data_IF_010374588728
#
_entry.id   IF_010374588728
#
_cell.length_a   1.000
_cell.length_b   1.000
_cell.length_c   1.000
_cell.angle_alpha   90.00
_cell.angle_beta   90.00
_cell.angle_gamma   90.00
#
_symmetry.space_group_name_H-M   'P 1'
#
loop_
_entity.id
_entity.type
_entity.pdbx_description
1 polymer ?
#
# COMPACT_ATOMS: atom_id res chain seq x y z
N UNK A 1 -8.95 -9.79 12.43
CA UNK A 1 -7.59 -9.37 11.66
C UNK A 1 -6.31 -9.45 12.51
N UNK A 2 -6.35 -8.19 13.82
CA UNK A 2 -5.40 -8.53 14.53
C UNK A 2 -4.74 -9.27 15.48
N UNK A 3 -5.84 -10.01 16.13
CA UNK A 3 -5.63 -11.38 16.90
C UNK A 3 -5.06 -11.95 16.10
N UNK A 4 -5.31 -12.76 14.83
CA UNK A 4 -4.14 -13.30 14.46
C UNK A 4 -2.89 -12.92 13.82
N UNK A 5 -2.96 -11.84 13.94
CA UNK A 5 -0.79 -10.84 13.91
C UNK A 5 -0.34 -11.67 15.12
N UNK A 6 -1.20 -11.09 16.27
CA UNK A 6 -0.18 -11.43 17.87
C UNK A 6 -0.28 -12.42 18.17
N UNK A 7 -1.17 -13.54 17.87
CA UNK A 7 -0.82 -15.02 17.90
C UNK A 7 0.12 -15.67 17.35
N UNK A 8 0.59 -15.05 16.21
CA UNK A 8 1.64 -15.65 15.41
C UNK A 8 3.08 -14.45 15.36
N UNK A 9 3.32 -13.94 16.10
CA UNK A 9 4.51 -12.58 16.63
C UNK A 9 4.86 -11.98 15.77
N UNK A 10 3.51 -11.43 14.72
CA UNK A 10 3.71 -10.51 13.51
C UNK A 10 3.86 -9.30 14.77
N UNK A 11 4.33 -8.18 14.28
CA UNK A 11 4.48 -6.83 14.81
C UNK A 11 2.90 -6.61 14.01
N UNK A 12 2.47 -5.64 14.97
CA UNK A 12 1.30 -5.12 14.47
C UNK A 12 0.77 -3.48 15.50
N UNK A 13 0.10 -3.01 14.84
CA UNK A 13 -0.19 -1.34 16.12
C UNK A 13 -1.30 -1.86 16.94
N UNK A 14 -0.87 -1.89 18.00
CA UNK A 14 -2.08 -1.49 19.34
C UNK A 14 -2.94 -1.00 18.57
N UNK A 15 -4.48 -1.94 19.46
CA UNK A 15 -6.18 -1.22 18.60
C UNK A 15 -6.65 -1.07 20.38
N UNK A 16 -8.22 -0.47 20.09
CA UNK A 16 -8.88 -0.30 20.84
C UNK A 16 -9.49 0.14 20.50
N UNK A 17 -11.02 -0.37 21.16
CA UNK A 17 -12.70 -0.32 20.01
C UNK A 17 -12.87 1.58 20.83
N UNK A 18 -13.56 2.08 20.20
CA UNK A 18 -13.69 4.02 20.39
C UNK A 18 -14.98 3.37 20.55
N UNK A 19 -15.50 3.44 22.15
CA UNK A 19 -16.73 3.16 23.12
C UNK A 19 -16.99 4.49 23.66
N UNK A 20 -16.07 5.15 23.97
CA UNK A 20 -15.99 6.37 24.96
C UNK A 20 -14.99 7.41 25.06
N UNK A 21 -15.24 8.25 25.08
CA UNK A 21 -14.03 9.51 25.05
C UNK A 21 -13.14 8.98 26.56
N UNK A 22 -13.69 8.81 27.61
CA UNK A 22 -12.09 7.90 28.49
C UNK A 22 -11.88 6.90 28.23
N UNK A 23 -11.97 5.76 27.93
CA UNK A 23 -11.82 4.42 26.77
C UNK A 23 -10.57 5.04 25.71
N UNK A 24 -10.72 6.00 25.35
CA UNK A 24 -10.42 6.73 24.20
C UNK A 24 -8.60 7.56 24.66
N UNK A 25 -9.05 8.09 25.72
CA UNK A 25 -7.90 8.73 26.75
C UNK A 25 -7.42 7.46 27.50
N UNK A 26 -7.65 7.08 27.81
CA UNK A 26 -6.69 5.69 28.44
C UNK A 26 -5.83 5.09 27.74
N UNK A 27 -6.43 4.72 26.72
CA UNK A 27 -5.79 3.97 25.38
C UNK A 27 -4.43 5.19 24.85
N UNK A 28 -4.46 6.22 24.92
CA UNK A 28 -3.39 6.95 24.42
C UNK A 28 -2.91 7.36 25.49
N UNK A 29 -3.34 7.58 26.70
CA UNK A 29 -2.14 7.21 28.06
C UNK A 29 -1.38 6.51 27.63
N UNK A 30 -1.77 4.85 27.69
CA UNK A 30 -0.84 4.06 26.75
C UNK A 30 0.35 3.87 26.01
N UNK A 31 -0.54 4.78 24.31
CA UNK A 31 0.19 4.35 23.27
C UNK A 31 0.74 6.02 23.34
N UNK A 32 0.60 6.90 23.57
CA UNK A 32 0.63 8.44 23.07
C UNK A 32 0.19 8.62 21.82
N UNK A 33 0.18 10.16 21.67
CA UNK A 33 -0.06 11.06 20.19
C UNK A 33 0.86 10.76 19.26
N UNK A 34 0.57 11.00 18.07
CA UNK A 34 -0.73 10.53 17.66
C UNK A 34 -1.17 9.21 17.45
N UNK A 35 -2.60 8.91 17.47
CA UNK A 35 -3.46 7.86 17.20
C UNK A 35 -4.06 8.03 15.94
N UNK A 36 -4.46 6.85 15.31
CA UNK A 36 -5.31 6.68 14.33
C UNK A 36 -6.90 6.35 14.66
N UNK A 37 -7.72 7.08 14.22
CA UNK A 37 -9.16 6.22 14.09
C UNK A 37 -10.34 5.87 12.88
N UNK A 38 -10.58 4.53 12.74
CA UNK A 38 -10.55 4.37 11.66
C UNK A 38 -12.43 3.47 11.52
N UNK A 39 -13.09 3.02 10.79
CA UNK A 39 -14.61 2.44 10.59
C UNK A 39 -13.72 1.08 11.21
N UNK A 40 -14.32 0.28 12.02
CA UNK A 40 -14.09 -1.25 12.25
C UNK A 40 -13.79 -2.15 10.95
N UNK A 41 -15.22 -1.45 10.37
CA UNK A 41 -15.52 -2.18 8.78
C UNK A 41 -15.45 -1.50 7.52
N UNK A 42 -14.51 -1.21 6.72
CA UNK A 42 -14.36 0.30 5.99
C UNK A 42 -13.20 -0.64 4.85
N UNK A 43 -13.46 0.09 3.31
CA UNK A 43 -12.27 -0.04 2.30
C UNK A 43 -12.29 1.05 1.95
N UNK A 44 -10.86 0.77 1.76
CA UNK A 44 -9.83 2.31 1.83
C UNK A 44 -9.65 2.63 2.70
N UNK A 45 -9.21 4.29 2.55
CA UNK A 45 -8.85 5.09 3.51
C UNK A 45 -10.04 5.83 4.05
N UNK A 46 -11.09 5.73 3.58
CA UNK A 46 -12.37 7.32 3.97
C UNK A 46 -12.16 6.79 5.41
N UNK A 47 -13.29 7.72 5.97
CA UNK A 47 -13.31 8.21 7.30
C UNK A 47 -11.99 7.93 7.84
N UNK A 48 -10.98 7.42 7.51
CA UNK A 48 -9.79 7.58 8.70
C UNK A 48 -8.84 8.77 8.90
N UNK A 49 -8.68 9.26 10.24
CA UNK A 49 -8.27 10.42 10.86
C UNK A 49 -7.05 9.72 11.63
N UNK A 50 -6.15 11.08 11.99
CA UNK A 50 -4.52 11.02 12.73
C UNK A 50 -5.41 12.49 13.32
N UNK A 51 -5.55 11.65 14.90
CA UNK A 51 -5.48 12.37 16.24
C UNK A 51 -4.42 12.71 16.92
N UNK A 52 -3.91 14.23 16.88
CA UNK A 52 -3.00 14.52 17.65
C UNK A 52 -3.11 15.33 18.91
N UNK A 53 -3.98 15.71 19.36
CA UNK A 53 -4.45 16.69 20.27
C UNK A 53 -5.19 15.85 20.94
N UNK A 54 -5.84 16.13 22.46
CA UNK A 54 -6.60 16.09 22.89
C UNK A 54 -7.94 17.04 22.98
N UNK A 55 -7.58 18.40 21.95
CA UNK A 55 -9.04 18.92 21.06
C UNK A 55 -9.44 18.24 19.99
N UNK A 56 -8.36 17.78 19.18
CA UNK A 56 -8.89 16.96 18.41
C UNK A 56 -9.53 15.38 17.91
N UNK A 57 -9.31 14.76 19.81
CA UNK A 57 -9.90 13.96 20.20
C UNK A 57 -11.51 14.29 20.63
N UNK A 58 -11.62 15.54 21.21
CA UNK A 58 -12.75 15.89 21.97
C UNK A 58 -13.36 16.12 20.41
N UNK A 59 -13.44 16.83 19.43
CA UNK A 59 -13.75 17.21 17.84
C UNK A 59 -14.38 16.03 17.14
N UNK A 60 -13.28 14.93 17.26
CA UNK A 60 -13.80 13.65 16.98
C UNK A 60 -15.63 12.86 17.67
N UNK A 61 -15.29 12.80 18.69
CA UNK A 61 -15.82 12.21 19.62
C UNK A 61 -17.30 13.15 19.09
N UNK A 62 -17.70 14.76 19.20
CA UNK A 62 -18.74 15.40 19.22
C UNK A 62 -19.03 15.02 17.74
N UNK A 63 -18.52 14.68 16.79
CA UNK A 63 -19.22 14.65 15.55
C UNK A 63 -19.08 13.12 14.88
N UNK A 64 -19.13 12.35 15.70
CA UNK A 64 -18.99 10.55 15.81
C UNK A 64 -20.25 10.09 14.97
N UNK A 65 -19.70 9.76 13.71
CA UNK A 65 -20.53 8.43 13.25
C UNK A 65 -21.11 7.77 14.09
N UNK A 66 -22.31 7.31 13.48
CA UNK A 66 -23.16 6.12 13.93
C UNK A 66 -22.50 4.96 13.40
N UNK A 67 -21.28 4.54 13.38
CA UNK A 67 -20.80 3.78 13.01
C UNK A 67 -20.00 3.16 13.67
N UNK A 68 -19.15 1.99 14.21
CA UNK A 68 -18.31 0.89 15.11
C UNK A 68 -16.86 1.86 14.63
N UNK A 69 -15.76 2.41 15.79
CA UNK A 69 -14.88 2.65 15.02
C UNK A 69 -13.85 1.98 16.11
N UNK A 70 -12.50 1.76 15.78
CA UNK A 70 -11.36 1.41 16.35
C UNK A 70 -10.38 2.39 16.15
N UNK A 71 -9.33 2.60 17.70
CA UNK A 71 -8.41 3.20 17.50
C UNK A 71 -7.20 2.47 17.44
N UNK A 72 -6.00 3.10 16.76
CA UNK A 72 -4.79 2.27 17.02
C UNK A 72 -3.59 3.51 16.87
N UNK A 73 -2.17 2.68 17.54
CA UNK A 73 -1.51 3.23 17.53
C UNK A 73 -0.56 4.01 16.34
N UNK A 74 -0.46 4.78 16.36
CA UNK A 74 0.57 5.63 15.13
C UNK A 74 1.91 5.22 14.93
N UNK A 75 1.60 4.02 13.84
CA UNK A 75 3.10 3.66 13.30
C UNK A 75 4.32 4.62 12.20
N UNK A 76 5.22 5.34 12.62
CA UNK A 76 5.79 6.21 12.19
C UNK A 76 6.63 4.89 10.92
N UNK A 77 6.14 5.02 9.74
CA UNK A 77 6.71 4.09 8.63
C UNK A 77 6.97 4.59 7.12
N UNK A 78 6.95 3.46 6.29
CA UNK A 78 6.83 3.67 4.99
C UNK A 78 5.69 2.74 4.41
N UNK A 79 4.78 3.37 4.04
CA UNK A 79 3.46 2.35 3.31
C UNK A 79 4.05 0.94 2.33
N UNK A 80 4.21 -0.15 2.44
CA UNK A 80 4.89 -0.75 1.34
C UNK A 80 3.47 -1.81 1.44
N UNK A 81 3.48 -2.74 0.59
CA UNK A 81 2.55 -3.73 -0.12
C UNK A 81 3.48 -4.93 -0.06
N UNK A 82 3.08 -6.18 0.38
CA UNK A 82 3.67 -7.49 -0.52
C UNK A 82 2.52 -8.10 -1.02
N UNK A 83 3.12 -8.34 -2.11
CA UNK A 83 2.03 -9.17 -3.40
C UNK A 83 2.25 -10.77 -3.43
N UNK A 84 1.52 -11.80 -3.52
CA UNK A 84 1.89 -13.24 -3.85
C UNK A 84 0.95 -13.69 -4.69
N UNK A 85 1.13 -14.87 -5.61
CA UNK A 85 0.28 -15.88 -6.37
C UNK A 85 0.88 -17.10 -5.48
N UNK A 86 -0.19 -17.75 -4.49
CA UNK A 86 -0.30 -18.65 -3.59
C UNK A 86 -0.64 -20.33 -4.28
N UNK A 87 0.29 -21.29 -4.35
CA UNK A 87 -0.03 -22.53 -4.64
C UNK A 87 -1.04 -23.13 -3.31
N UNK A 88 -1.62 -24.81 -3.61
CA UNK A 88 -2.02 -24.89 -2.56
C UNK A 88 -1.45 -25.20 -1.27
N UNK A 89 -0.58 -25.37 -1.39
CA UNK A 89 0.13 -25.18 0.33
C UNK A 89 0.26 -24.14 0.66
N UNK A 90 0.20 -22.64 0.20
CA UNK A 90 0.42 -21.58 0.39
C UNK A 90 1.66 -20.95 0.18
N UNK A 91 2.73 -22.20 -0.61
CA UNK A 91 3.84 -20.87 -1.03
C UNK A 91 3.82 -20.19 -2.33
N UNK A 92 4.61 -18.97 -2.16
CA UNK A 92 4.53 -18.81 -3.46
C UNK A 92 5.42 -19.19 -4.48
N UNK A 93 4.69 -18.63 -5.51
CA UNK A 93 4.85 -19.14 -6.83
C UNK A 93 5.33 -17.82 -7.51
N UNK A 94 4.85 -16.64 -7.00
CA UNK A 94 5.51 -15.53 -7.65
C UNK A 94 5.36 -14.25 -6.01
N UNK A 95 6.22 -13.71 -5.92
CA UNK A 95 5.93 -12.25 -5.00
C UNK A 95 6.56 -11.09 -5.69
N UNK A 96 5.74 -10.02 -5.17
CA UNK A 96 6.05 -8.85 -5.73
C UNK A 96 6.24 -7.70 -3.87
N UNK A 97 6.83 -6.35 -4.62
CA UNK A 97 6.37 -5.09 -3.61
C UNK A 97 6.34 -4.30 -4.27
N UNK A 98 4.98 -3.53 -3.27
CA UNK A 98 5.06 -1.82 -3.96
C UNK A 98 5.26 -1.04 -2.79
N UNK A 99 5.44 -0.06 -3.18
CA UNK A 99 5.92 1.34 -2.39
C UNK A 99 5.01 2.56 -2.17
N UNK A 100 4.61 2.60 -1.30
CA UNK A 100 3.90 3.84 -1.76
C UNK A 100 4.56 5.29 -0.78
N UNK A 101 5.25 6.05 -1.33
CA UNK A 101 6.03 7.35 -0.60
C UNK A 101 5.22 8.15 -0.18
N UNK A 102 3.94 8.00 -0.28
CA UNK A 102 2.89 8.93 0.13
C UNK A 102 1.56 8.11 0.66
N UNK A 103 1.04 7.84 1.74
CA UNK A 103 0.35 6.91 2.17
C UNK A 103 -1.05 7.11 1.68
N UNK A 104 -2.05 6.38 1.25
CA UNK A 104 -3.09 6.43 0.31
C UNK A 104 -3.87 7.90 1.12
N UNK A 105 -3.98 7.83 2.14
CA UNK A 105 -4.92 8.56 3.43
C UNK A 105 -4.24 9.63 3.32
N UNK A 106 -3.00 9.56 3.27
CA UNK A 106 -2.61 11.36 3.20
C UNK A 106 -2.78 12.09 1.90
N UNK A 107 -2.68 11.40 0.85
CA UNK A 107 -2.81 11.74 -0.74
C UNK A 107 -4.91 12.29 -0.72
N UNK A 108 -5.26 11.49 -0.27
CA UNK A 108 -6.42 11.59 -0.07
C UNK A 108 -6.98 12.43 0.49
N UNK A 109 -6.64 13.09 2.28
CA UNK A 109 -6.87 14.41 3.14
C UNK A 109 -6.70 15.36 2.48
N UNK A 110 -5.20 15.61 2.11
CA UNK A 110 -4.27 16.66 2.02
C UNK A 110 -4.57 17.11 0.30
N UNK A 111 -5.04 16.31 -0.34
CA UNK A 111 -5.49 16.68 -1.78
C UNK A 111 -4.29 16.09 -2.80
N UNK A 112 -3.13 15.37 -2.08
CA UNK A 112 -2.44 15.36 -2.90
C UNK A 112 -2.25 14.86 -4.28
N UNK A 113 -1.34 14.48 -5.29
CA UNK A 113 -1.54 13.70 -6.21
C UNK A 113 -0.74 12.08 -6.09
N UNK A 114 -1.65 10.91 -6.35
CA UNK A 114 -1.47 9.48 -6.18
C UNK A 114 0.25 9.77 -6.64
N UNK A 115 1.40 8.89 -5.82
CA UNK A 115 2.33 8.05 -6.84
C UNK A 115 2.32 6.93 -5.68
N UNK A 116 2.72 5.52 -6.40
CA UNK A 116 3.36 4.85 -5.97
C UNK A 116 4.54 3.91 -7.11
N UNK A 117 4.85 2.88 -6.53
CA UNK A 117 5.73 1.95 -7.55
C UNK A 117 6.25 0.53 -7.17
N UNK A 118 5.63 -0.17 -8.20
CA UNK A 118 6.50 -1.15 -8.01
C UNK A 118 8.19 -1.88 -8.09
N UNK A 119 8.71 -1.99 -7.24
CA UNK A 119 10.32 -2.61 -6.75
C UNK A 119 10.77 -3.64 -7.61
N UNK A 120 11.43 -3.55 -8.12
CA UNK A 120 12.42 -4.70 -9.14
C UNK A 120 12.50 -5.88 -8.34
N UNK A 121 12.88 -5.67 -7.37
CA UNK A 121 13.08 -6.83 -5.86
C UNK A 121 12.32 -6.71 -5.11
N UNK A 122 12.01 -7.75 -4.42
CA UNK A 122 11.31 -8.13 -3.08
C UNK A 122 12.74 -8.19 -1.85
N UNK A 123 12.35 -7.23 -0.84
CA UNK A 123 12.91 -6.88 0.85
C UNK A 123 12.82 -8.18 1.14
N UNK A 124 13.61 -9.11 1.65
CA UNK A 124 14.08 -10.24 2.11
C UNK A 124 13.07 -10.32 3.33
N UNK A 125 13.27 -9.40 4.28
CA UNK A 125 12.33 -9.15 5.04
C UNK A 125 11.11 -9.08 4.93
N UNK A 126 10.57 -8.17 3.94
CA UNK A 126 9.05 -7.97 3.70
C UNK A 126 8.70 -9.96 3.14
N UNK A 127 8.94 -10.07 2.44
CA UNK A 127 9.43 -11.31 1.70
C UNK A 127 8.77 -12.53 3.30
N UNK A 128 9.68 -12.70 4.21
CA UNK A 128 9.95 -13.44 5.30
C UNK A 128 8.63 -12.87 6.02
N UNK A 129 8.50 -11.39 6.18
CA UNK A 129 7.11 -11.13 6.61
C UNK A 129 5.63 -11.55 6.43
N UNK A 130 5.44 -11.32 5.09
CA UNK A 130 4.49 -11.47 3.91
C UNK A 130 4.53 -13.03 4.52
N UNK A 131 5.18 -14.39 4.01
CA UNK A 131 4.91 -15.74 3.84
C UNK A 131 4.48 -15.93 5.63
N UNK A 132 5.13 -15.22 6.64
CA UNK A 132 4.39 -15.49 8.17
C UNK A 132 2.97 -14.85 8.34
N UNK A 133 2.79 -14.27 7.34
CA UNK A 133 1.44 -13.49 7.31
C UNK A 133 0.22 -14.75 6.60
N UNK A 134 0.74 -15.00 5.46
CA UNK A 134 0.31 -16.13 4.90
C UNK A 134 -0.53 -17.49 5.18
N UNK A 135 0.81 -17.72 6.26
CA UNK A 135 0.78 -18.89 7.06
C UNK A 135 -0.37 -18.92 8.23
N UNK A 136 -0.37 -17.82 8.70
CA UNK A 136 -1.16 -17.40 9.81
C UNK A 136 -1.81 -17.25 9.67
N UNK A 137 -2.69 -16.58 8.31
CA UNK A 137 -4.20 -16.72 8.43
C UNK A 137 -4.48 -17.60 7.26
N UNK A 138 -4.36 -18.78 7.19
CA UNK A 138 -4.03 -20.19 6.65
C UNK A 138 -4.46 -20.01 5.04
N UNK A 139 -4.27 -19.10 4.01
CA UNK A 139 -4.15 -18.50 2.72
C UNK A 139 -3.40 -19.86 2.02
N UNK A 140 -4.05 -20.13 1.02
CA UNK A 140 -3.69 -20.48 -0.14
C UNK A 140 -4.28 -20.60 -1.25
N UNK A 141 -3.92 -20.94 -2.51
CA UNK A 141 -4.42 -21.15 -4.01
C UNK A 141 -5.21 -19.45 -4.15
N UNK A 142 -4.44 -18.61 -3.90
CA UNK A 142 -5.00 -16.99 -3.83
C UNK A 142 -3.92 -15.98 -4.59
N UNK A 143 -4.27 -14.86 -5.20
CA UNK A 143 -3.96 -13.94 -5.13
C UNK A 143 -3.62 -13.12 -3.47
N UNK A 144 -2.86 -12.55 -3.09
CA UNK A 144 -3.17 -11.70 -1.98
C UNK A 144 -1.96 -10.41 -1.91
N UNK A 145 -2.69 -9.27 -1.36
CA UNK A 145 -2.30 -7.87 -0.97
C UNK A 145 -2.28 -7.59 0.44
N UNK A 146 -0.90 -7.59 0.81
CA UNK A 146 -0.68 -7.64 2.03
C UNK A 146 -0.24 -6.14 2.81
N UNK A 147 -0.72 -5.44 3.51
CA UNK A 147 0.05 -4.18 3.60
C UNK A 147 0.56 -4.09 4.82
N UNK A 148 1.99 -3.64 5.06
CA UNK A 148 2.72 -3.17 6.50
C UNK A 148 3.45 -2.03 5.92
N UNK A 149 3.73 -1.63 7.53
CA UNK A 149 4.91 -0.15 7.62
C UNK A 149 6.21 -0.71 7.67
N UNK A 150 7.40 -0.69 6.39
CA UNK A 150 8.88 -0.36 6.96
C UNK A 150 8.73 0.49 8.30
N UNK A 151 9.35 0.19 9.40
CA UNK A 151 9.43 1.38 10.57
C UNK A 151 10.51 2.08 10.45
N UNK A 152 10.59 3.30 10.70
CA UNK A 152 11.50 4.82 10.09
C UNK A 152 12.45 4.72 11.77
N UNK A 153 11.48 4.00 12.46
CA UNK A 153 12.43 4.01 13.88
C UNK A 153 11.80 3.32 14.72
N UNK A 154 13.32 2.56 15.59
CA UNK A 154 12.93 1.57 16.79
C UNK A 154 11.68 1.79 17.35
N UNK A 155 10.94 0.97 17.84
CA UNK A 155 9.63 1.02 18.61
C UNK A 155 9.14 -0.01 19.28
N UNK A 156 9.64 0.08 20.79
CA UNK A 156 8.84 -1.18 21.79
C UNK A 156 7.72 -1.81 21.12
N UNK A 157 7.31 -3.12 21.11
CA UNK A 157 6.08 -3.87 20.46
C UNK A 157 6.34 -3.96 19.33
N UNK A 158 6.94 -3.48 18.34
CA UNK A 158 6.90 -3.35 17.09
C UNK A 158 7.82 -3.90 16.20
N UNK A 159 9.40 -3.51 16.54
CA UNK A 159 10.14 -3.85 16.10
C UNK A 159 11.36 -2.91 16.29
N UNK A 160 12.77 -3.12 15.46
CA UNK A 160 13.69 -2.38 15.17
C UNK A 160 13.41 -1.50 13.83
N UNK A 161 14.29 -0.54 13.38
CA UNK A 161 14.41 0.04 12.17
C UNK A 161 14.59 -0.42 10.76
N UNK A 162 13.75 -0.60 10.00
CA UNK A 162 13.63 -1.57 9.03
C UNK A 162 13.05 -2.61 8.73
N UNK A 163 12.61 -2.82 9.95
CA UNK A 163 11.82 -4.39 10.03
C UNK A 163 10.06 -3.61 9.82
N UNK A 164 9.35 -4.80 9.34
CA UNK A 164 7.81 -4.84 9.00
C UNK A 164 6.91 -5.11 10.28
N UNK A 165 5.47 -4.06 9.96
CA UNK A 165 4.65 -4.28 11.49
C UNK A 165 4.11 -4.23 10.41
N UNK A 166 2.81 -5.33 10.06
CA UNK A 166 1.38 -5.91 9.74
C UNK A 166 0.29 -4.79 9.81
N UNK A 167 -0.37 -4.47 8.84
CA UNK A 167 -1.26 -3.02 8.73
C UNK A 167 -2.01 -3.76 8.13
N UNK A 168 -2.52 -4.36 6.87
CA UNK A 168 -4.19 -4.77 6.62
C UNK A 168 -3.39 -6.57 5.45
N UNK A 169 -4.57 -6.91 5.51
CA UNK A 169 -4.56 -8.28 4.92
C UNK A 169 -5.92 -8.71 4.03
N UNK A 170 -5.12 -8.61 2.83
CA UNK A 170 -6.12 -8.10 1.50
C UNK A 170 -6.14 -10.18 1.06
N UNK A 171 -7.31 -10.91 0.51
CA UNK A 171 -7.51 -11.94 0.18
C UNK A 171 -7.71 -11.93 -1.50
N UNK A 172 -6.85 -10.94 -1.87
CA UNK A 172 -7.36 -10.41 -3.44
C UNK A 172 -6.21 -9.96 -3.80
N UNK A 173 -6.06 -9.73 -5.70
CA UNK A 173 -4.94 -8.97 -6.24
C UNK A 173 -5.34 -7.13 -5.72
N UNK A 174 -3.98 -6.92 -5.89
CA UNK A 174 -3.92 -5.09 -5.60
C UNK A 174 -4.96 -4.37 -6.46
N UNK A 175 -5.37 -3.28 -5.86
CA UNK A 175 -6.21 -2.58 -7.04
C UNK A 175 -5.86 -1.73 -8.03
N UNK A 176 -6.51 -1.04 -8.88
CA UNK A 176 -6.18 -0.08 -10.09
C UNK A 176 -5.43 -1.28 -11.15
N UNK A 177 -4.28 -0.21 -11.68
CA UNK A 177 -3.76 -0.96 -12.33
C UNK A 177 -2.09 -1.48 -12.03
N UNK A 178 -2.25 -2.02 -10.70
CA UNK A 178 -1.14 -2.23 -9.96
C UNK A 178 -1.07 -4.05 -10.78
N UNK A 179 -1.65 -4.32 -11.48
CA UNK A 179 -1.34 -5.91 -11.37
C UNK A 179 0.02 -5.69 -12.82
N UNK A 180 -0.71 -4.28 -13.60
CA UNK A 180 0.10 -4.34 -15.23
C UNK A 180 1.19 -4.12 -14.75
N UNK A 181 1.22 -3.08 -13.57
CA UNK A 181 2.72 -2.22 -12.77
C UNK A 181 3.52 -3.54 -12.91
N UNK A 182 3.01 -4.52 -12.28
CA UNK A 182 3.78 -6.14 -11.62
C UNK A 182 4.54 -6.79 -13.15
N UNK A 183 3.36 -6.53 -14.12
CA UNK A 183 3.86 -7.38 -15.23
C UNK A 183 5.07 -6.53 -15.94
N UNK A 184 4.76 -4.68 -15.95
CA UNK A 184 5.82 -4.08 -16.57
C UNK A 184 6.89 -4.00 -15.61
N UNK A 185 7.11 -4.10 -14.75
CA UNK A 185 8.72 -4.29 -13.57
C UNK A 185 9.37 -5.21 -13.94
N UNK A 186 8.37 -6.50 -13.73
CA UNK A 186 9.02 -7.77 -14.07
C UNK A 186 8.84 -8.65 -15.64
N UNK A 187 8.87 -7.86 -16.47
CA UNK A 187 8.10 -8.54 -18.08
C UNK A 187 7.83 -10.02 -17.52
N UNK A 188 6.73 -9.88 -17.08
CA UNK A 188 5.98 -11.35 -17.02
C UNK A 188 4.38 -11.10 -17.61
N UNK A 189 3.53 -12.30 -16.91
CA UNK A 189 2.16 -12.02 -16.97
C UNK A 189 1.33 -12.41 -15.41
N UNK A 190 1.15 -11.46 -14.73
CA UNK A 190 0.42 -12.23 -13.32
C UNK A 190 -0.61 -12.62 -13.33
N UNK A 191 -1.11 -12.37 -14.48
CA UNK A 191 -2.75 -12.84 -14.83
C UNK A 191 -2.88 -14.62 -15.62
N UNK A 192 -1.57 -14.74 -16.42
CA UNK A 192 -1.29 -16.04 -16.94
C UNK A 192 -0.75 -16.58 -15.71
N UNK A 193 0.01 -16.51 -14.59
CA UNK A 193 0.77 -16.97 -13.49
C UNK A 193 -0.23 -17.23 -12.64
N UNK A 194 -1.43 -16.58 -12.32
CA UNK A 194 -2.42 -16.61 -11.83
C UNK A 194 -3.43 -17.95 -12.67
N UNK A 195 -3.80 -17.84 -13.68
CA UNK A 195 -4.13 -18.96 -14.32
C UNK A 195 -3.62 -20.51 -14.18
N UNK A 196 -2.02 -20.08 -14.14
CA UNK A 196 -1.24 -21.47 -14.27
C UNK A 196 -1.71 -22.01 -12.70
N UNK A 197 -1.37 -21.20 -11.86
CA UNK A 197 -2.08 -21.51 -10.32
C UNK A 197 -2.83 -22.56 -10.07
N UNK A 198 -4.31 -21.55 -10.58
CA UNK A 198 -5.86 -22.40 -10.75
C UNK A 198 -5.53 -23.73 -11.64
N UNK A 199 -4.80 -24.00 -12.35
CA UNK A 199 -4.81 -25.13 -13.18
C UNK A 199 -4.13 -25.87 -12.95
N UNK A 200 -2.99 -25.63 -12.68
CA UNK A 200 -1.70 -26.52 -12.82
C UNK A 200 -1.29 -26.77 -11.23
N UNK A 201 -1.12 -25.83 -10.41
CA UNK A 201 -0.79 -25.57 -9.04
C UNK A 201 0.62 -25.54 -9.17
N UNK A 202 1.21 -24.87 -9.63
CA UNK A 202 2.66 -24.60 -10.15
C UNK A 202 2.72 -22.93 -11.02
N UNK A 203 3.86 -22.77 -11.05
CA UNK A 203 4.79 -21.66 -12.41
C UNK A 203 4.99 -22.38 -13.12
N UNK A 204 4.23 -21.62 -14.68
CA UNK A 204 4.73 -22.19 -15.76
C UNK A 204 5.20 -21.17 -16.75
N UNK A 205 4.45 -19.78 -16.48
CA UNK A 205 4.46 -18.56 -17.15
C UNK A 205 6.20 -17.88 -17.12
N UNK A 206 7.09 -17.76 -17.57
CA UNK A 206 8.00 -16.94 -17.15
C UNK A 206 8.25 -16.30 -16.30
N UNK A 207 9.49 -15.57 -15.52
CA UNK A 207 9.21 -14.53 -14.69
C UNK A 207 10.65 -13.91 -15.21
N UNK A 208 11.02 -13.31 -15.98
CA UNK A 208 12.31 -12.19 -16.04
C UNK A 208 12.94 -12.06 -15.30
N UNK A 209 13.42 -12.43 -14.02
CA UNK A 209 13.85 -11.94 -12.89
C UNK A 209 15.13 -10.79 -13.04
N UNK A 210 16.09 -11.42 -13.67
CA UNK A 210 17.43 -11.00 -13.75
C UNK A 210 17.08 -9.45 -14.27
N UNK A 211 16.51 -8.52 -14.31
CA UNK A 211 16.76 -7.31 -14.70
C UNK A 211 15.71 -6.36 -14.82
N UNK A 212 14.54 -6.42 -13.64
CA UNK A 212 13.63 -6.23 -13.32
C UNK A 212 13.68 -4.25 -13.60
N UNK A 213 12.32 -3.58 -13.78
CA UNK A 213 12.30 -2.17 -13.78
C UNK A 213 11.46 -1.80 -12.37
N UNK A 214 11.97 -0.29 -11.74
CA UNK A 214 10.88 0.30 -10.98
C UNK A 214 9.49 0.63 -11.89
N UNK A 215 8.16 0.35 -11.74
CA UNK A 215 7.19 0.66 -12.22
C UNK A 215 6.68 1.22 -11.23
N UNK A 216 6.62 2.92 -11.73
CA UNK A 216 5.74 3.65 -11.07
C UNK A 216 4.33 4.58 -11.77
N UNK A 217 3.71 4.71 -10.66
CA UNK A 217 2.01 5.22 -11.48
C UNK A 217 2.26 6.01 -11.27
N UNK A 218 1.76 7.53 -11.66
CA UNK A 218 1.67 8.66 -11.39
C UNK A 218 0.24 9.18 -11.60
N UNK A 219 -0.54 9.54 -11.27
CA UNK A 219 -1.71 10.32 -11.34
C UNK A 219 -2.04 12.22 -10.77
N UNK A 220 -2.03 13.00 -12.21
CA UNK A 220 -2.23 14.41 -12.08
C UNK A 220 -3.84 14.19 -12.13
N UNK A 221 -4.33 15.25 -11.07
CA UNK A 221 -5.49 16.35 -10.47
C UNK A 221 -5.74 17.04 -11.70
N UNK A 222 -7.42 16.89 -11.94
CA UNK A 222 -7.97 18.11 -12.86
C UNK A 222 -7.50 19.34 -11.79
N UNK A 223 -7.88 20.49 -12.97
CA UNK A 223 -8.28 21.99 -12.41
C UNK A 223 -6.88 21.93 -10.96
N UNK A 224 -5.45 21.76 -11.67
CA UNK A 224 -4.16 21.98 -11.26
C UNK A 224 -3.20 22.85 -12.08
N UNK A 225 -2.53 23.49 -11.79
CA UNK A 225 -1.59 24.41 -12.95
C UNK A 225 -0.02 23.14 -12.44
N UNK A 226 0.12 22.75 -13.92
CA UNK A 226 1.62 21.87 -14.09
C UNK A 226 2.22 22.56 -14.50
N UNK A 227 3.75 22.58 -14.58
CA UNK A 227 4.67 23.33 -15.13
C UNK A 227 4.91 22.49 -16.89
N UNK A 228 4.66 20.96 -16.88
CA UNK A 228 4.64 20.53 -17.98
C UNK A 228 3.73 19.92 -18.40
N UNK A 229 3.61 20.10 -19.49
CA UNK A 229 2.37 19.62 -20.34
C UNK A 229 2.63 18.42 -20.88
N UNK A 230 1.46 17.93 -21.15
CA UNK A 230 1.29 16.36 -21.81
C UNK A 230 2.56 16.23 -22.55
N UNK A 231 2.47 16.72 -23.72
CA UNK A 231 3.23 16.99 -25.19
C UNK A 231 5.02 17.01 -24.40
N UNK A 232 5.35 17.89 -23.71
CA UNK A 232 6.71 17.88 -23.02
C UNK A 232 7.00 16.57 -22.22
N UNK A 233 5.88 15.96 -21.32
CA UNK A 233 5.74 14.34 -20.74
C UNK A 233 6.12 13.45 -21.95
N UNK A 234 5.62 13.20 -22.98
CA UNK A 234 5.60 12.69 -24.01
C UNK A 234 6.91 12.63 -24.62
N UNK A 235 7.64 14.03 -25.02
CA UNK A 235 8.46 13.89 -25.57
C UNK A 235 10.09 13.93 -24.72
N UNK A 236 9.95 13.84 -22.95
CA UNK A 236 11.09 13.40 -22.36
C UNK A 236 10.95 11.69 -22.66
N UNK A 237 9.52 10.99 -21.79
CA UNK A 237 9.57 10.43 -21.07
C UNK A 237 8.94 9.31 -22.31
N UNK A 238 8.60 9.49 -23.49
CA UNK A 238 8.41 8.46 -24.24
C UNK A 238 8.30 6.59 -24.01
N UNK A 239 9.97 6.48 -24.40
CA UNK A 239 10.51 5.00 -23.97
C UNK A 239 10.45 5.00 -22.70
N UNK A 240 10.24 5.45 -21.99
CA UNK A 240 9.82 5.25 -20.12
C UNK A 240 8.46 4.82 -19.72
N UNK A 241 7.35 5.25 -20.69
CA UNK A 241 5.80 5.16 -20.13
C UNK A 241 5.38 4.14 -21.02
N UNK A 242 4.79 2.68 -20.08
CA UNK A 242 4.49 2.09 -21.08
C UNK A 242 2.81 2.12 -20.44
N UNK A 243 2.11 2.98 -20.18
CA UNK A 243 0.80 2.65 -20.11
C UNK A 243 0.07 4.43 -19.87
N UNK A 244 -0.77 5.26 -20.19
CA UNK A 244 -1.33 6.28 -19.90
C UNK A 244 -2.75 6.11 -20.40
N UNK A 245 -3.69 6.75 -19.30
CA UNK A 245 -4.91 6.56 -19.72
C UNK A 245 -6.19 7.62 -18.71
N UNK A 246 -6.85 8.31 -19.37
CA UNK A 246 -7.78 9.15 -18.70
C UNK A 246 -8.53 8.22 -17.79
N UNK A 247 -8.23 8.19 -16.58
CA UNK A 247 -8.93 7.52 -15.29
C UNK A 247 -10.95 7.44 -16.07
N UNK A 248 -11.24 6.54 -15.23
CA UNK A 248 -13.28 6.68 -15.02
C UNK A 248 -13.33 7.76 -14.24
N UNK A 249 -13.92 8.70 -13.97
CA UNK A 249 -14.57 9.59 -13.12
C UNK A 249 -14.55 9.03 -11.90
N UNK A 250 -14.93 8.26 -11.40
CA UNK A 250 -15.14 7.50 -10.13
C UNK A 250 -13.68 7.44 -9.65
N UNK A 251 -12.93 7.20 -10.20
CA UNK A 251 -11.41 7.06 -9.49
C UNK A 251 -10.68 8.53 -9.55
N UNK A 252 -11.49 9.27 -10.14
CA UNK A 252 -10.37 11.00 -10.47
C UNK A 252 -10.33 11.21 -8.95
N UNK A 253 -11.01 11.65 -7.81
CA UNK A 253 -10.63 12.20 -6.49
C UNK A 253 -9.32 11.13 -5.97
N UNK A 254 -9.37 10.15 -5.90
CA UNK A 254 -7.76 9.44 -5.41
C UNK A 254 -6.99 9.07 -6.40
N UNK A 255 -7.38 8.61 -7.58
CA UNK A 255 -5.96 8.50 -8.23
C UNK A 255 -5.42 9.34 -9.28
N UNK A 256 -6.48 10.47 -9.57
CA UNK A 256 -6.00 11.54 -10.66
C UNK A 256 -7.14 11.24 -11.79
N UNK A 257 -7.01 11.98 -12.58
CA UNK A 257 -7.98 11.97 -13.76
C UNK A 257 -7.11 11.82 -15.19
N UNK A 258 -5.66 12.07 -15.11
CA UNK A 258 -4.64 11.69 -16.23
C UNK A 258 -3.64 10.38 -15.18
N UNK A 259 -3.72 9.56 -15.82
CA UNK A 259 -2.42 8.24 -14.79
C UNK A 259 -1.59 8.34 -16.58
N UNK A 260 -0.31 8.32 -15.76
CA UNK A 260 0.98 7.87 -16.23
C UNK A 260 1.22 6.47 -15.05
N UNK A 261 1.59 5.81 -16.09
CA UNK A 261 2.77 4.40 -15.69
C UNK A 261 4.27 4.21 -16.44
N UNK A 262 5.09 4.40 -16.07
CA UNK A 262 6.31 4.36 -16.70
C UNK A 262 7.16 3.44 -15.68
N UNK A 263 8.34 3.28 -16.64
CA UNK A 263 9.40 2.14 -16.00
C UNK A 263 10.67 2.56 -16.22
N UNK A 264 11.72 2.40 -15.27
CA UNK A 264 13.19 2.45 -15.23
C UNK A 264 14.47 1.61 -14.97
N UNK A 265 15.49 1.84 -14.78
CA UNK A 265 16.46 1.20 -14.84
C UNK A 265 17.14 1.16 -13.29
N UNK A 266 17.16 2.45 -12.31
CA UNK A 266 17.41 3.03 -11.74
C UNK A 266 16.17 3.61 -10.62
N UNK A 267 16.47 3.60 -9.50
CA UNK A 267 14.90 4.33 -8.40
C UNK A 267 15.66 6.35 -8.56
N UNK A 268 17.02 6.63 -9.05
CA UNK A 268 17.12 8.06 -9.23
C UNK A 268 16.62 7.89 -10.56
N UNK A 269 16.42 7.46 -11.44
CA UNK A 269 15.82 8.06 -12.83
C UNK A 269 13.94 7.70 -12.27
N UNK A 270 13.07 7.05 -11.83
CA UNK A 270 12.26 6.86 -11.28
C UNK A 270 11.94 8.13 -10.72
N UNK A 271 12.89 8.85 -9.49
CA UNK A 271 12.36 10.17 -8.78
C UNK A 271 12.38 11.01 -9.67
N UNK A 272 13.30 11.10 -10.35
CA UNK A 272 13.86 12.33 -11.25
C UNK A 272 12.21 12.70 -12.24
N UNK A 273 11.52 11.27 -12.96
CA UNK A 273 10.13 11.19 -13.28
C UNK A 273 9.32 12.12 -12.55
N UNK A 274 8.93 11.41 -11.14
CA UNK A 274 8.24 11.42 -10.34
C UNK A 274 8.60 13.05 -10.15
N UNK A 275 9.24 13.64 -9.80
CA UNK A 275 9.99 15.49 -9.26
C UNK A 275 9.35 16.49 -10.55
N UNK A 276 9.44 15.45 -12.09
CA UNK A 276 9.01 16.32 -13.39
C UNK A 276 7.75 16.26 -13.03
N UNK A 277 6.59 15.13 -13.00
CA UNK A 277 5.72 15.20 -13.09
C UNK A 277 4.65 15.95 -12.30
N UNK A 278 5.52 16.52 -10.55
CA UNK A 278 4.79 16.79 -9.84
C UNK A 278 4.84 18.55 -10.24
N UNK A 279 6.11 19.03 -10.50
CA UNK A 279 6.41 20.39 -11.01
C UNK A 279 5.15 20.80 -11.66
#
# INVERSE_FOLDING_TARGET
MKQIYINAGIPTARQSKVTTLEAARAFIEEVGYPVVVKPDNGVGAANTWKLSSDLELERFFGDLPQIPYVMEEFIEGDLVSYEAILDSKGDPLFENMSVFPIPVMDAVNDDLNLTYYVSPVVDPKLSEAGRRTVKAFGVNRRFVHLEFFRLKKTKKGLGKKGEYAGLEVNMRPPGGYTPDMINFAHSTDVYQIFADMVLYDELRTEVANKNGYYCVYYGRKDGRDYLHSHEEIMERYRDNIVMQEEMPPVNWPQMGRYMYTARFKTKKEMLAFVDFMQE
#
